data_IF_821657302277
#
_entry.id   IF_821657302277
#
_cell.length_a   1.000
_cell.length_b   1.000
_cell.length_c   1.000
_cell.angle_alpha   90.00
_cell.angle_beta   90.00
_cell.angle_gamma   90.00
#
_symmetry.space_group_name_H-M   'P 1'
#
loop_
_entity.id
_entity.type
_entity.pdbx_description
1 polymer ?
#
# COMPACT_ATOMS: atom_id res chain seq x y z
N UNK A 1 -5.65 -11.11 34.26
CA UNK A 1 -6.31 -10.97 33.39
C UNK A 1 -4.89 -11.22 32.45
N UNK A 2 -4.43 -12.05 31.25
CA UNK A 2 -3.73 -12.60 30.59
C UNK A 2 -3.79 -11.86 29.31
N UNK A 3 -3.12 -10.50 29.18
CA UNK A 3 -2.72 -9.58 28.58
C UNK A 3 -2.04 -10.01 27.22
N UNK A 4 -2.62 -9.67 26.20
CA UNK A 4 -1.98 -10.31 24.53
C UNK A 4 -0.68 -9.42 24.69
N UNK A 5 0.18 -9.05 24.43
CA UNK A 5 1.40 -8.72 24.17
C UNK A 5 1.48 -8.70 21.86
N UNK A 6 1.09 -7.17 21.32
CA UNK A 6 1.40 -7.08 19.81
C UNK A 6 2.24 -6.04 19.72
N UNK A 7 2.96 -6.60 18.73
CA UNK A 7 4.00 -5.59 17.72
C UNK A 7 2.93 -5.20 16.40
N UNK A 8 2.89 -3.83 16.42
CA UNK A 8 2.00 -3.20 15.71
C UNK A 8 3.13 -2.18 14.77
N UNK A 9 2.78 -2.23 12.92
CA UNK A 9 3.52 -1.17 12.53
C UNK A 9 2.40 -0.54 11.34
N UNK A 10 2.75 0.67 11.42
CA UNK A 10 1.47 1.43 10.01
C UNK A 10 2.64 2.77 9.93
N UNK A 11 1.59 3.80 9.20
CA UNK A 11 2.48 4.75 8.49
C UNK A 11 1.60 5.78 9.71
N UNK A 12 2.05 6.77 9.89
CA UNK A 12 1.39 7.86 10.80
C UNK A 12 0.15 8.81 9.99
N UNK A 13 -0.80 7.89 10.78
CA UNK A 13 -2.41 8.28 10.82
C UNK A 13 -3.09 8.91 11.78
N UNK A 14 -3.61 9.83 11.87
CA UNK A 14 -4.39 10.80 12.76
C UNK A 14 -5.33 9.88 13.37
N UNK A 15 -5.86 9.15 12.74
CA UNK A 15 -6.55 7.66 13.43
C UNK A 15 -6.51 7.16 14.49
N UNK A 16 -5.00 6.19 14.04
CA UNK A 16 -4.33 5.75 15.14
C UNK A 16 -3.66 6.68 16.16
N UNK A 17 -3.91 7.71 16.37
CA UNK A 17 -3.17 8.44 17.13
C UNK A 17 -3.21 7.90 18.72
N UNK A 18 -4.38 7.74 19.08
CA UNK A 18 -4.91 8.36 20.56
C UNK A 18 -4.34 6.89 21.15
N UNK A 19 -4.59 5.73 20.43
CA UNK A 19 -4.19 4.23 20.10
C UNK A 19 -2.38 4.19 20.26
N UNK A 20 -1.83 4.87 19.89
CA UNK A 20 -0.41 5.30 19.85
C UNK A 20 -0.07 5.35 21.20
N UNK A 21 -0.67 6.79 21.42
CA UNK A 21 -0.12 7.92 22.58
C UNK A 21 -0.62 7.07 23.62
N UNK A 22 -1.87 5.55 23.22
CA UNK A 22 -1.98 5.45 24.96
C UNK A 22 -3.37 6.50 25.51
N UNK A 23 -3.73 7.25 25.26
CA UNK A 23 -4.58 7.93 25.76
C UNK A 23 -5.83 6.93 25.22
N UNK A 24 -6.16 6.05 24.28
CA UNK A 24 -6.95 5.05 24.02
C UNK A 24 -6.51 3.68 24.30
N UNK A 25 -7.06 2.95 24.89
CA UNK A 25 -6.32 1.58 25.29
C UNK A 25 -7.10 0.69 24.72
N UNK A 26 -6.63 -0.50 24.15
CA UNK A 26 -7.57 -1.88 23.78
C UNK A 26 -7.80 -2.84 24.97
N UNK A 27 -8.77 -3.24 25.61
CA UNK A 27 -8.61 -3.82 26.85
C UNK A 27 -8.62 -5.48 26.41
N UNK A 28 -7.30 -5.78 27.22
CA UNK A 28 -6.96 -7.31 27.08
C UNK A 28 -5.85 -7.53 26.10
N UNK A 29 -5.65 -5.92 25.08
CA UNK A 29 -3.99 -5.72 24.56
C UNK A 29 -3.08 -4.98 25.17
N UNK A 30 -2.18 -5.43 25.08
CA UNK A 30 -1.25 -4.72 25.26
C UNK A 30 0.13 -4.14 24.48
N UNK A 31 0.65 -3.50 23.68
CA UNK A 31 1.15 -3.17 22.37
C UNK A 31 2.37 -1.97 22.26
N UNK A 32 2.98 -2.48 21.28
CA UNK A 32 4.17 -1.63 21.17
C UNK A 32 3.84 -0.83 19.48
N UNK A 33 3.98 0.40 18.94
CA UNK A 33 4.16 0.89 17.90
C UNK A 33 4.64 1.37 17.19
N UNK A 34 5.10 0.93 16.03
CA UNK A 34 6.06 1.56 15.26
C UNK A 34 5.66 2.45 14.10
N UNK A 35 6.11 3.72 14.00
CA UNK A 35 5.73 4.59 12.79
C UNK A 35 6.62 4.60 11.98
N UNK A 36 6.45 4.09 10.36
CA UNK A 36 7.53 4.08 9.94
C UNK A 36 6.99 4.36 8.10
N UNK A 37 7.41 4.69 7.43
CA UNK A 37 7.22 4.96 5.56
C UNK A 37 6.21 3.89 5.39
N UNK A 38 5.18 4.22 4.52
CA UNK A 38 4.59 2.76 4.19
C UNK A 38 5.16 1.96 3.06
N UNK A 39 6.37 2.20 2.22
CA UNK A 39 6.86 1.64 1.86
C UNK A 39 8.10 0.26 2.44
N UNK A 40 8.24 1.23 3.49
CA UNK A 40 8.94 0.32 4.02
C UNK A 40 8.02 -0.83 5.37
N UNK A 41 7.75 -0.69 5.59
CA UNK A 41 6.52 -1.10 6.17
C UNK A 41 5.97 -2.24 5.64
N UNK A 42 5.47 -2.20 4.43
CA UNK A 42 5.27 -3.23 3.25
C UNK A 42 6.44 -3.92 2.73
N UNK A 43 7.52 -3.53 2.87
CA UNK A 43 8.74 -4.29 2.39
C UNK A 43 8.93 -5.53 3.39
N UNK A 44 8.89 -4.75 4.46
CA UNK A 44 10.13 -5.57 6.05
C UNK A 44 8.85 -6.48 6.76
N UNK A 45 7.35 -5.81 6.21
CA UNK A 45 6.18 -7.22 6.37
C UNK A 45 6.35 -7.88 5.84
N UNK A 46 6.00 -8.12 4.51
CA UNK A 46 6.16 -9.09 3.54
C UNK A 46 7.34 -9.60 3.72
N UNK A 47 8.52 -9.26 3.86
CA UNK A 47 9.74 -9.84 3.27
C UNK A 47 10.11 -10.98 4.83
N UNK A 48 10.19 -10.26 6.30
CA UNK A 48 9.97 -10.96 7.61
C UNK A 48 9.48 -11.09 8.43
N UNK A 49 7.94 -11.08 8.28
CA UNK A 49 6.89 -10.84 9.22
C UNK A 49 7.24 -9.83 10.44
N UNK A 50 7.97 -8.71 10.35
CA UNK A 50 8.49 -8.02 11.63
C UNK A 50 7.85 -7.89 12.96
N UNK A 51 6.25 -7.90 12.47
CA UNK A 51 5.58 -7.15 13.09
C UNK A 51 4.27 -8.61 13.29
N UNK A 52 3.75 -8.24 14.33
CA UNK A 52 2.17 -9.58 14.94
C UNK A 52 0.94 -8.52 13.76
N UNK A 53 0.91 -7.52 13.63
CA UNK A 53 0.19 -6.31 12.85
C UNK A 53 0.58 -5.77 11.97
N UNK A 54 0.47 -5.59 10.91
CA UNK A 54 1.16 -4.52 10.16
C UNK A 54 0.25 -3.73 8.80
N UNK A 55 0.25 -2.72 8.64
CA UNK A 55 -0.61 -2.23 7.22
C UNK A 55 0.73 -2.96 6.07
N UNK A 56 -0.34 -3.15 5.19
CA UNK A 56 -0.08 -3.76 3.81
C UNK A 56 -0.80 -2.85 2.73
N UNK A 57 -0.36 -2.95 1.58
CA UNK A 57 -0.41 -2.84 0.49
C UNK A 57 -1.97 -3.97 0.21
N UNK A 58 -2.99 -3.20 -0.43
CA UNK A 58 -4.31 -4.00 -0.74
C UNK A 58 -3.66 -5.24 -1.62
N UNK A 59 -2.52 -4.54 -2.46
CA UNK A 59 -2.24 -5.99 -4.25
C UNK A 59 -1.61 -6.59 -3.56
N UNK A 60 -0.76 -5.98 -2.41
CA UNK A 60 0.38 -7.37 -2.21
C UNK A 60 -0.51 -8.54 -1.08
N UNK A 61 -1.74 -7.74 -0.23
CA UNK A 61 -2.39 -8.50 0.49
C UNK A 61 -3.04 -9.94 -0.30
N UNK A 62 -4.06 -9.06 -1.62
CA UNK A 62 -4.50 -9.63 -2.70
C UNK A 62 -3.73 -10.76 -2.94
N UNK A 63 -2.66 -11.06 -3.63
CA UNK A 63 -1.74 -11.65 -4.47
C UNK A 63 -1.02 -12.70 -3.27
N UNK A 64 -0.80 -12.11 -2.22
CA UNK A 64 0.05 -13.71 -0.93
C UNK A 64 -1.19 -14.37 -0.76
N UNK A 65 -3.15 -13.84 -0.07
CA UNK A 65 -3.85 -14.85 -0.27
C UNK A 65 -4.23 -16.18 -1.02
N UNK A 66 -3.94 -15.38 -2.43
CA UNK A 66 -4.29 -16.57 -3.31
C UNK A 66 -2.70 -17.45 -3.63
N UNK A 67 -2.07 -17.64 -2.43
CA UNK A 67 -1.14 -18.78 -2.30
C UNK A 67 -1.58 -19.56 -1.57
N UNK A 68 -0.73 -20.94 -2.14
CA UNK A 68 -1.75 -22.43 -1.08
C UNK A 68 -1.03 -22.41 0.33
N UNK A 69 0.36 -21.52 0.67
CA UNK A 69 0.86 -21.27 2.07
C UNK A 69 0.61 -19.85 2.25
N UNK A 70 -0.70 -19.10 2.59
CA UNK A 70 -0.74 -17.70 3.23
C UNK A 70 -0.87 -17.75 4.71
N UNK A 71 0.56 -17.28 5.38
CA UNK A 71 0.51 -17.36 6.57
C UNK A 71 -0.11 -15.79 7.78
N UNK A 72 -1.31 -14.74 6.80
CA UNK A 72 -1.54 -13.51 6.96
C UNK A 72 -2.64 -13.67 6.76
N UNK A 73 -3.82 -13.39 7.95
CA UNK A 73 -5.31 -13.05 7.71
C UNK A 73 -5.53 -11.22 7.59
N UNK A 74 -6.22 -10.65 6.63
CA UNK A 74 -6.73 -9.47 6.23
C UNK A 74 -7.83 -9.09 7.37
N UNK A 75 -7.39 -7.95 8.46
CA UNK A 75 -8.22 -7.41 9.57
C UNK A 75 -9.08 -6.20 8.47
N UNK A 76 -10.30 -6.02 8.86
CA UNK A 76 -11.34 -5.04 8.01
C UNK A 76 -11.05 -3.99 8.53
N UNK A 77 -10.12 -3.11 8.81
CA UNK A 77 -9.25 -2.12 9.49
C UNK A 77 -8.73 -1.16 7.53
N UNK A 78 -9.26 -0.41 6.94
CA UNK A 78 -8.69 1.00 6.30
C UNK A 78 -7.93 1.39 6.22
N UNK A 79 -6.58 1.61 6.61
CA UNK A 79 -5.88 2.86 7.11
C UNK A 79 -5.68 3.77 6.11
N UNK A 80 -5.73 3.41 4.82
CA UNK A 80 -5.71 4.55 3.79
C UNK A 80 -6.20 4.48 2.54
N UNK A 81 -6.90 5.63 2.34
CA UNK A 81 -8.13 5.51 1.11
C UNK A 81 -7.80 6.94 0.61
N UNK A 82 -7.45 7.19 -0.96
CA UNK A 82 -7.33 7.76 -1.75
C UNK A 82 -7.57 7.25 -3.29
N UNK A 83 -7.95 8.57 -3.67
CA UNK A 83 -8.25 8.86 -5.17
C UNK A 83 -6.90 8.56 -6.04
N UNK A 84 -6.75 7.63 -7.04
CA UNK A 84 -5.74 6.86 -7.35
C UNK A 84 -5.46 7.91 -9.04
N UNK A 85 -6.43 8.88 -9.56
CA UNK A 85 -6.30 9.69 -10.67
C UNK A 85 -5.13 10.50 -10.15
N UNK A 86 -5.44 11.48 -9.49
CA UNK A 86 -4.41 12.42 -9.01
C UNK A 86 -3.07 11.39 -8.53
N UNK A 87 -2.99 10.38 -8.88
CA UNK A 87 -1.34 10.36 -8.60
C UNK A 87 -0.28 9.90 -9.70
N UNK A 88 -0.93 10.41 -10.86
CA UNK A 88 -0.48 10.43 -11.97
C UNK A 88 0.64 12.02 -12.74
N UNK A 89 1.46 11.96 -12.38
CA UNK A 89 2.42 13.08 -12.92
C UNK A 89 2.82 13.10 -13.80
N UNK A 90 3.33 14.20 -14.99
CA UNK A 90 3.78 14.04 -16.12
C UNK A 90 5.11 15.47 -16.08
N UNK A 91 6.19 15.32 -16.64
CA UNK A 91 7.12 16.22 -17.01
C UNK A 91 6.47 17.34 -17.80
N UNK A 92 5.89 18.53 -17.60
CA UNK A 92 5.29 19.61 -18.22
C UNK A 92 6.37 19.91 -19.61
N UNK A 93 7.85 19.52 -19.61
CA UNK A 93 8.22 19.73 -20.46
C UNK A 93 8.61 18.74 -21.63
N UNK A 94 7.67 17.31 -21.48
CA UNK A 94 8.25 15.87 -22.12
C UNK A 94 6.78 16.26 -23.45
N UNK A 95 5.71 16.89 -23.76
CA UNK A 95 5.47 17.31 -24.55
C UNK A 95 4.15 16.06 -24.35
N UNK A 96 3.73 15.65 -23.71
CA UNK A 96 2.89 14.57 -22.75
C UNK A 96 0.92 15.82 -22.98
N UNK A 97 0.70 15.51 -23.76
CA UNK A 97 -1.23 16.08 -23.74
C UNK A 97 -1.89 15.14 -23.44
N UNK A 98 -1.92 14.21 -24.04
CA UNK A 98 -2.94 13.01 -23.63
C UNK A 98 -2.05 11.82 -23.79
N UNK A 99 -3.21 11.14 -22.81
CA UNK A 99 -2.85 9.65 -22.23
C UNK A 99 -2.52 8.63 -23.85
N UNK A 100 -2.42 8.75 -24.30
CA UNK A 100 -1.84 8.35 -25.71
C UNK A 100 -0.59 8.55 -26.37
N UNK A 101 -0.45 9.97 -25.91
CA UNK A 101 1.16 10.67 -25.65
C UNK A 101 2.58 9.32 -25.16
N UNK A 102 2.22 9.17 -23.81
CA UNK A 102 2.04 8.07 -22.84
C UNK A 102 2.62 7.12 -24.05
N UNK A 103 2.50 6.68 -24.95
CA UNK A 103 2.80 5.35 -26.08
C UNK A 103 4.63 5.71 -26.07
N UNK A 104 5.25 4.05 -25.94
CA UNK A 104 6.68 4.51 -25.90
C UNK A 104 7.44 5.73 -24.98
N UNK A 105 7.07 6.11 -24.13
CA UNK A 105 7.40 6.67 -23.10
C UNK A 105 8.14 5.62 -21.98
N UNK A 106 8.50 6.64 -20.61
CA UNK A 106 9.08 5.69 -19.39
C UNK A 106 8.23 5.96 -18.29
N UNK A 107 7.68 5.00 -17.93
CA UNK A 107 6.68 5.86 -16.61
C UNK A 107 7.41 4.83 -14.93
N UNK A 108 8.04 5.56 -14.60
CA UNK A 108 8.08 5.48 -12.62
C UNK A 108 7.30 5.38 -12.08
N UNK A 109 7.55 4.23 -11.20
CA UNK A 109 6.66 3.60 -10.00
C UNK A 109 7.70 3.20 -9.05
N UNK A 110 7.01 3.31 -7.64
CA UNK A 110 7.81 3.46 -6.80
C UNK A 110 8.05 1.64 -6.17
N UNK A 111 7.17 0.96 -6.78
CA UNK A 111 7.17 -0.13 -6.97
C UNK A 111 5.86 -0.94 -7.86
N UNK A 112 6.04 -2.25 -8.26
CA UNK A 112 5.41 -2.70 -9.13
C UNK A 112 3.80 -3.38 -8.19
N UNK A 113 4.31 -4.14 -7.31
CA UNK A 113 3.40 -4.63 -6.57
C UNK A 113 2.18 -3.55 -5.74
N UNK A 114 2.79 -2.35 -5.71
CA UNK A 114 1.92 -1.47 -5.17
C UNK A 114 0.66 -1.36 -5.28
N UNK A 115 -0.22 -1.00 -4.57
CA UNK A 115 -1.75 -1.24 -5.03
C UNK A 115 -1.82 0.65 -6.51
N UNK A 116 -1.18 1.77 -5.41
CA UNK A 116 -1.18 2.58 -6.82
C UNK A 116 -0.89 2.32 -8.35
N UNK A 117 0.65 1.55 -7.71
CA UNK A 117 0.68 0.87 -9.43
C UNK A 117 -0.40 0.49 -10.19
N UNK A 118 -0.70 -1.08 -9.57
CA UNK A 118 -1.49 -1.48 -10.29
C UNK A 118 -2.87 -1.16 -10.65
N UNK A 119 -3.56 0.07 -9.86
CA UNK A 119 -4.66 0.63 -10.55
C UNK A 119 -4.23 1.26 -11.73
N UNK A 120 -3.26 1.91 -11.13
CA UNK A 120 -2.34 2.91 -12.61
C UNK A 120 -2.35 2.17 -13.99
N UNK A 121 -1.69 0.89 -13.70
CA UNK A 121 -1.81 0.14 -15.25
C UNK A 121 -2.88 -0.25 -15.20
N UNK A 122 -4.31 -0.65 -14.23
CA UNK A 122 -5.01 -0.95 -14.96
C UNK A 122 -6.03 0.16 -15.75
N UNK A 123 -5.76 1.44 -14.77
CA UNK A 123 -6.43 2.52 -16.18
C UNK A 123 -6.49 2.52 -16.94
N UNK A 124 -4.68 2.64 -17.21
CA UNK A 124 -3.98 2.81 -18.63
C UNK A 124 -4.78 2.14 -19.49
N UNK A 125 -4.41 0.76 -19.34
CA UNK A 125 -5.09 -0.29 -19.65
C UNK A 125 -6.23 -0.61 -20.41
N UNK A 126 -7.43 -0.38 -19.51
CA UNK A 126 -8.42 -1.37 -19.47
C UNK A 126 -9.51 0.42 -19.80
N UNK A 127 -9.00 1.67 -19.70
CA UNK A 127 -10.09 2.61 -19.51
C UNK A 127 -9.09 3.92 -21.07
N UNK A 128 -8.36 3.73 -20.89
CA UNK A 128 -7.27 4.57 -21.66
C UNK A 128 -6.77 3.61 -23.19
N UNK A 129 -6.93 2.52 -23.02
CA UNK A 129 -6.35 1.42 -24.29
C UNK A 129 -4.75 1.90 -24.88
N UNK A 130 -4.14 2.23 -23.25
CA UNK A 130 -2.62 2.12 -23.90
C UNK A 130 -1.99 0.85 -23.09
N UNK A 131 -1.30 0.11 -23.91
CA UNK A 131 -1.22 -1.36 -23.66
C UNK A 131 -0.26 -1.15 -22.88
N UNK A 132 0.53 -1.54 -21.56
CA UNK A 132 1.29 -2.16 -20.57
C UNK A 132 3.05 -2.56 -21.70
N UNK A 133 2.61 -2.96 -22.67
CA UNK A 133 4.12 -3.66 -23.74
C UNK A 133 4.28 -2.04 -24.82
N UNK A 134 2.98 -1.31 -24.90
CA UNK A 134 3.51 0.00 -25.63
C UNK A 134 3.95 1.54 -24.73
N UNK A 135 4.48 0.84 -23.47
CA UNK A 135 5.08 2.00 -22.11
C UNK A 135 6.72 1.16 -21.64
N UNK A 136 7.66 2.17 -21.49
CA UNK A 136 8.62 1.15 -20.94
C UNK A 136 9.04 1.59 -19.20
#
# INVERSE_FOLDING_TARGET
MNTIKLSIATTDYDHFRDFRTGDVRAEGIDHTWSMLGHHEVFARFTANREWDVAELSFAKFSAQITRDECDIVGLPVVCSRLFRFSAFYVNKNAGIKTVEDLKGKRIGSPEWAHSAAVYMRGWLHNDCGVKLSEVH
#
